data_IF_189652851114
#
_entry.id   IF_189652851114
#
_cell.length_a   1.000
_cell.length_b   1.000
_cell.length_c   1.000
_cell.angle_alpha   90.00
_cell.angle_beta   90.00
_cell.angle_gamma   90.00
#
_symmetry.space_group_name_H-M   'P 1'
#
loop_
_entity.id
_entity.type
_entity.pdbx_description
1 polymer ?
#
# COMPACT_ATOMS: atom_id res chain seq x y z
N UNK A 1 22.32 3.59 -15.28
CA UNK A 1 21.72 2.80 -14.29
C UNK A 1 20.38 2.72 -14.83
N UNK A 2 20.25 0.93 -15.32
CA UNK A 2 18.71 0.67 -15.47
C UNK A 2 17.84 0.60 -13.95
N UNK A 3 16.65 1.42 -14.70
CA UNK A 3 15.72 1.60 -13.64
C UNK A 3 15.39 0.45 -13.05
N UNK A 4 14.74 0.26 -11.79
CA UNK A 4 14.25 -1.23 -11.24
C UNK A 4 12.86 -0.96 -11.57
N UNK A 5 12.36 -1.23 -12.62
CA UNK A 5 10.69 -1.08 -12.87
C UNK A 5 10.26 -2.68 -12.92
N UNK A 6 10.98 -3.85 -11.68
CA UNK A 6 10.45 -4.65 -11.69
C UNK A 6 9.46 -4.54 -10.41
N UNK A 7 8.25 -5.31 -11.44
CA UNK A 7 7.25 -5.64 -10.20
C UNK A 7 6.97 -6.41 -9.19
N UNK A 8 8.12 -7.28 -9.14
CA UNK A 8 8.70 -8.09 -8.35
C UNK A 8 9.45 -7.42 -7.36
N UNK A 9 10.29 -6.59 -7.40
CA UNK A 9 11.11 -6.13 -6.42
C UNK A 9 10.68 -4.91 -5.91
N UNK A 10 9.33 -4.49 -6.67
CA UNK A 10 8.95 -3.06 -5.69
C UNK A 10 7.46 -3.41 -4.89
N UNK A 11 7.46 -4.55 -5.76
CA UNK A 11 6.53 -5.74 -4.71
C UNK A 11 6.50 -6.06 -3.45
N UNK A 12 7.82 -7.09 -3.23
CA UNK A 12 8.38 -6.59 -1.82
C UNK A 12 9.43 -5.62 -1.44
N UNK A 13 9.25 -4.57 -1.80
CA UNK A 13 9.54 -3.73 -0.77
C UNK A 13 8.02 -3.12 -0.46
N UNK A 14 7.50 -3.18 -1.07
CA UNK A 14 6.01 -2.56 -0.51
C UNK A 14 5.53 -3.69 0.69
N UNK A 15 5.67 -4.78 -0.03
CA UNK A 15 5.17 -6.03 1.31
C UNK A 15 5.97 -6.55 2.62
N UNK A 16 7.27 -5.56 2.47
CA UNK A 16 8.03 -5.18 3.59
C UNK A 16 7.63 -3.93 4.45
N UNK A 17 6.94 -3.16 3.53
CA UNK A 17 6.60 -2.21 4.30
C UNK A 17 5.05 -2.55 4.82
N UNK A 18 3.91 -3.34 4.46
CA UNK A 18 2.96 -3.80 4.69
C UNK A 18 3.24 -4.40 6.29
N UNK A 19 4.02 -5.49 6.15
CA UNK A 19 4.56 -5.88 7.38
C UNK A 19 5.44 -5.43 8.27
N UNK A 20 5.75 -4.19 7.96
CA UNK A 20 6.22 -3.10 9.39
C UNK A 20 4.61 -2.46 9.49
N UNK A 21 4.10 -2.02 9.34
CA UNK A 21 2.73 -1.85 10.02
C UNK A 21 1.24 -2.49 9.98
N UNK A 22 1.60 -3.63 9.51
CA UNK A 22 0.30 -4.52 10.32
C UNK A 22 -0.09 -4.56 11.83
N UNK A 23 0.92 -3.94 12.60
CA UNK A 23 0.46 -3.90 14.14
C UNK A 23 -0.25 -2.38 14.23
N UNK A 24 -0.29 -2.10 13.46
CA UNK A 24 -1.60 -0.75 13.40
C UNK A 24 -2.59 -1.34 13.36
N UNK A 25 -2.86 -2.08 11.99
CA UNK A 25 -4.21 -2.73 11.64
C UNK A 25 -4.73 -3.53 12.56
N UNK A 26 -3.57 -4.58 13.05
CA UNK A 26 -4.42 -5.52 14.03
C UNK A 26 -4.71 -4.91 15.42
N UNK A 27 -4.36 -3.60 15.87
CA UNK A 27 -4.87 -3.23 16.93
C UNK A 27 -6.98 -2.88 17.40
N UNK A 28 -7.32 -2.49 15.75
CA UNK A 28 -8.45 -2.25 15.49
C UNK A 28 -9.34 -3.61 14.93
N UNK A 29 -8.55 -4.71 14.07
CA UNK A 29 -8.79 -5.38 13.65
C UNK A 29 -8.38 -6.69 13.34
N UNK A 30 -8.38 -7.04 14.72
CA UNK A 30 -7.39 -8.33 14.65
C UNK A 30 -8.39 -9.92 14.18
N UNK A 31 -7.66 -10.40 13.20
CA UNK A 31 -7.91 -11.93 12.51
C UNK A 31 -8.53 -11.51 11.34
N UNK A 32 -8.54 -9.58 11.00
CA UNK A 32 -8.99 -9.67 9.94
C UNK A 32 -8.89 -10.58 8.52
N UNK A 33 -9.86 -11.29 7.84
CA UNK A 33 -9.68 -12.06 6.73
C UNK A 33 -8.95 -12.02 5.51
N UNK A 34 -9.43 -10.65 5.60
CA UNK A 34 -9.18 -9.65 4.07
C UNK A 34 -7.67 -9.57 4.44
N UNK A 35 -6.98 -8.60 5.36
CA UNK A 35 -5.84 -8.53 5.62
C UNK A 35 -4.79 -9.64 5.81
N UNK A 36 -4.88 -10.73 6.41
CA UNK A 36 -4.60 -11.99 6.36
C UNK A 36 -4.54 -13.02 4.82
N UNK A 37 -5.63 -12.24 4.17
CA UNK A 37 -5.67 -13.02 2.90
C UNK A 37 -4.76 -12.88 2.09
N UNK A 38 -4.85 -11.00 2.33
CA UNK A 38 -3.45 -10.11 1.03
C UNK A 38 -2.36 -10.72 1.45
N UNK A 39 -2.17 -10.41 2.54
CA UNK A 39 -0.28 -11.19 2.70
C UNK A 39 -0.18 -12.53 2.54
N UNK A 40 -1.19 -13.33 2.95
CA UNK A 40 -0.36 -14.97 2.19
C UNK A 40 -0.31 -15.04 1.03
N UNK A 41 -1.05 -13.99 0.31
CA UNK A 41 -1.42 -14.38 -1.02
C UNK A 41 0.14 -13.32 -1.73
N UNK A 42 0.54 -12.51 -0.75
CA UNK A 42 1.58 -11.28 -1.29
C UNK A 42 2.87 -12.15 -1.33
N UNK A 43 3.04 -12.60 -0.27
CA UNK A 43 4.00 -13.98 0.00
C UNK A 43 4.41 -15.02 -0.78
N UNK A 44 3.02 -15.70 -0.74
CA UNK A 44 3.30 -16.82 -2.46
C UNK A 44 3.77 -16.49 -3.47
N UNK A 45 2.92 -14.90 -3.99
CA UNK A 45 3.09 -14.35 -5.05
C UNK A 45 4.64 -14.06 -5.30
N UNK A 46 5.03 -13.60 -4.25
CA UNK A 46 6.56 -12.50 -4.21
C UNK A 46 7.64 -13.61 -4.16
N UNK A 47 7.55 -15.05 -3.09
CA UNK A 47 8.70 -15.40 -3.00
C UNK A 47 8.42 -17.22 -2.83
N UNK A 48 7.16 -17.12 -3.83
CA UNK A 48 7.47 -18.67 -4.02
C UNK A 48 6.69 -19.03 -5.29
N UNK A 49 6.89 -18.33 -6.02
CA UNK A 49 6.26 -17.72 -7.48
C UNK A 49 5.15 -18.09 -8.04
N UNK A 50 4.42 -17.56 -7.62
CA UNK A 50 3.06 -18.28 -7.75
C UNK A 50 2.69 -16.86 -9.24
N UNK A 51 1.77 -17.14 -9.59
CA UNK A 51 1.93 -16.25 -11.46
C UNK A 51 0.52 -15.36 -11.37
N UNK A 52 -0.10 -15.88 -10.46
CA UNK A 52 -1.80 -15.45 -11.13
C UNK A 52 -2.34 -14.03 -10.51
N UNK A 53 -1.71 -13.04 -11.13
CA UNK A 53 -1.63 -11.29 -11.06
C UNK A 53 -3.74 -10.88 -10.74
N UNK A 54 -4.36 -11.48 -11.55
CA UNK A 54 -5.68 -11.14 -11.47
C UNK A 54 -6.13 -11.50 -10.28
N UNK A 55 -5.77 -12.29 -9.07
CA UNK A 55 -6.14 -12.39 -8.17
C UNK A 55 -6.02 -10.85 -7.35
N UNK A 56 -4.85 -10.79 -7.49
CA UNK A 56 -4.62 -8.74 -7.13
C UNK A 56 -5.46 -8.02 -7.38
N UNK A 57 -5.71 -7.89 -8.53
CA UNK A 57 -6.72 -6.93 -9.11
C UNK A 57 -8.42 -7.53 -8.61
N UNK A 58 -8.74 -8.33 -8.41
CA UNK A 58 -9.69 -9.04 -7.78
C UNK A 58 -9.40 -8.43 -6.54
N UNK A 59 -8.45 -8.76 -5.76
CA UNK A 59 -8.78 -8.29 -3.98
C UNK A 59 -8.63 -6.91 -4.04
N UNK A 60 -8.12 -6.11 -4.91
CA UNK A 60 -8.39 -4.46 -5.21
C UNK A 60 -9.42 -4.23 -5.40
N UNK A 61 -10.19 -4.18 -6.52
CA UNK A 61 -11.36 -3.90 -7.12
C UNK A 61 -12.69 -4.13 -5.83
N UNK A 62 -12.69 -5.33 -5.34
CA UNK A 62 -13.54 -6.37 -4.79
C UNK A 62 -13.66 -5.52 -2.85
N UNK A 63 -12.58 -4.77 -2.16
CA UNK A 63 -12.16 -4.06 -1.83
C UNK A 63 -12.05 -2.68 -1.25
N UNK A 64 -11.68 -2.25 -2.60
CA UNK A 64 -11.53 -0.65 -2.63
C UNK A 64 -12.37 -0.04 -1.32
N UNK A 65 -13.50 0.10 -1.60
CA UNK A 65 -15.23 0.80 -0.61
C UNK A 65 -14.67 0.33 1.09
N UNK A 66 -14.13 -0.92 1.04
CA UNK A 66 -14.13 -1.37 2.48
C UNK A 66 -13.00 -0.46 3.00
N UNK A 67 -11.58 -0.45 2.61
CA UNK A 67 -10.52 -0.22 2.71
C UNK A 67 -10.16 1.38 2.91
N UNK A 68 -11.35 2.18 1.75
CA UNK A 68 -11.27 3.51 2.15
C UNK A 68 -12.32 4.09 2.70
N UNK A 69 -13.18 3.23 3.71
CA UNK A 69 -13.98 3.75 4.91
C UNK A 69 -13.35 3.76 5.89
N UNK A 70 -12.03 2.85 5.64
CA UNK A 70 -11.47 3.16 7.37
C UNK A 70 -10.12 4.43 7.39
N UNK A 71 -10.38 5.17 8.30
CA UNK A 71 -9.16 6.54 8.70
C UNK A 71 -8.61 6.30 9.39
N UNK A 72 -7.78 7.38 9.56
CA UNK A 72 -6.67 7.38 10.50
C UNK A 72 -6.04 6.74 10.26
N UNK A 73 -4.59 6.23 11.09
CA UNK A 73 -3.34 5.22 10.93
C UNK A 73 -4.07 3.89 10.76
N UNK A 74 -5.00 3.20 10.84
CA UNK A 74 -5.83 2.07 10.56
C UNK A 74 -5.87 2.32 9.48
N UNK A 75 -6.62 3.22 8.89
CA UNK A 75 -6.83 3.08 7.53
C UNK A 75 -5.88 3.12 6.77
N UNK A 76 -4.54 3.85 6.70
CA UNK A 76 -3.27 4.40 6.30
C UNK A 76 -2.99 2.52 5.92
N UNK A 77 -2.63 2.01 6.60
CA UNK A 77 -2.20 0.55 7.12
C UNK A 77 -3.13 -0.51 5.87
N UNK A 78 -4.42 0.17 6.02
CA UNK A 78 -4.97 -0.82 4.93
C UNK A 78 -5.07 -0.02 3.39
N UNK A 79 -4.75 0.97 3.32
CA UNK A 79 -4.21 1.57 2.56
C UNK A 79 -2.72 1.08 1.61
N UNK A 80 -2.05 1.04 2.62
CA UNK A 80 -1.31 0.21 2.39
C UNK A 80 -1.12 -1.24 1.35
N UNK A 81 -2.11 -2.22 1.94
CA UNK A 81 -2.18 -3.26 1.79
C UNK A 81 -3.22 -3.45 0.69
N UNK A 82 -3.88 -2.37 -0.18
CA UNK A 82 -4.94 -2.12 -0.68
C UNK A 82 -4.28 -1.74 -2.27
N UNK A 83 -3.07 -0.95 -2.05
CA UNK A 83 -2.12 -0.31 -3.26
C UNK A 83 -1.34 -1.28 -3.49
N UNK A 84 -0.36 -2.34 -2.31
CA UNK A 84 -0.03 -3.52 -2.67
C UNK A 84 -0.83 -4.77 -3.38
N UNK A 85 -1.98 -4.38 -3.48
CA UNK A 85 -2.56 -5.70 -4.79
C UNK A 85 -2.78 -4.73 -5.66
N UNK A 86 -2.71 -3.60 -6.15
CA UNK A 86 -2.89 -2.67 -7.25
C UNK A 86 -1.68 -2.88 -8.04
N UNK A 87 -0.65 -2.58 -7.38
CA UNK A 87 0.91 -2.90 -7.52
C UNK A 87 0.99 -4.48 -8.20
N UNK A 88 0.88 -5.14 -7.29
CA UNK A 88 1.08 -6.85 -7.94
C UNK A 88 -0.19 -7.20 -8.72
N UNK A 89 -1.41 -6.56 -9.26
CA UNK A 89 -1.99 -7.04 -10.09
C UNK A 89 -2.11 -6.10 -11.64
N UNK A 90 -1.84 -4.80 -11.27
CA UNK A 90 -1.24 -3.93 -12.45
C UNK A 90 -0.35 -3.80 -13.14
N UNK A 91 0.48 -3.97 -11.97
CA UNK A 91 2.06 -3.34 -12.43
C UNK A 91 2.17 -2.31 -11.63
N UNK A 92 3.96 -1.78 -11.68
CA UNK A 92 4.44 -0.76 -10.78
C UNK A 92 4.22 0.47 -11.67
N UNK A 93 4.13 0.26 -13.30
CA UNK A 93 3.63 1.20 -14.26
C UNK A 93 1.90 1.58 -14.12
N UNK A 94 1.50 2.04 -12.75
CA UNK A 94 0.21 2.86 -13.25
C UNK A 94 0.88 4.25 -14.24
N UNK A 95 0.63 4.32 -15.36
CA UNK A 95 1.42 4.37 -16.53
C UNK A 95 1.13 5.93 -16.54
N UNK A 96 1.47 6.91 -15.86
CA UNK A 96 1.74 8.40 -16.25
C UNK A 96 1.66 8.81 -17.69
N UNK A 97 1.54 8.17 -18.36
CA UNK A 97 1.13 8.31 -19.75
C UNK A 97 -0.43 8.75 -19.93
N UNK A 98 -1.75 7.97 -19.44
CA UNK A 98 -2.62 8.25 -19.24
C UNK A 98 -3.41 9.75 -18.64
N UNK A 99 -2.19 10.24 -17.96
CA UNK A 99 -2.60 11.17 -17.12
C UNK A 99 -2.62 12.44 -17.57
N UNK A 100 -3.60 12.91 -18.62
CA UNK A 100 -3.73 13.93 -19.70
C UNK A 100 -4.26 15.13 -19.00
N UNK A 101 -3.64 15.72 -17.60
CA UNK A 101 -3.25 16.69 -17.06
C UNK A 101 -5.37 17.45 -16.85
N UNK A 102 -5.58 16.82 -16.30
CA UNK A 102 -7.09 17.69 -15.02
C UNK A 102 -6.24 18.47 -14.38
N UNK A 103 -6.09 19.43 -14.38
CA UNK A 103 -5.32 20.90 -13.57
C UNK A 103 -6.81 20.87 -12.50
N UNK A 104 -7.61 20.59 -11.78
CA UNK A 104 -8.17 20.33 -10.56
C UNK A 104 -7.09 20.83 -9.80
N UNK A 105 -7.34 21.84 -8.68
CA UNK A 105 -6.29 21.78 -8.13
C UNK A 105 -6.91 21.01 -6.67
N UNK A 106 -7.52 19.21 -6.82
CA UNK A 106 -7.54 18.75 -5.74
C UNK A 106 -6.91 17.97 -5.65
N UNK A 107 -6.47 17.85 -4.52
CA UNK A 107 -5.16 16.70 -4.06
C UNK A 107 -5.79 15.46 -4.09
N UNK A 108 -5.46 14.83 -4.74
CA UNK A 108 -6.18 13.31 -4.88
C UNK A 108 -5.24 12.44 -4.05
N UNK A 109 -5.51 12.09 -2.56
CA UNK A 109 -5.02 10.78 -1.80
C UNK A 109 -4.99 9.99 -1.92
N UNK A 110 -5.27 9.68 -3.55
CA UNK A 110 -5.95 8.23 -4.01
C UNK A 110 -4.33 7.86 -4.75
N UNK A 111 -3.39 8.32 -4.77
CA UNK A 111 -2.50 8.41 -5.49
C UNK A 111 -1.19 7.67 -5.42
N UNK A 112 -0.88 7.54 -4.01
CA UNK A 112 0.13 7.11 -2.97
C UNK A 112 0.85 5.84 -3.02
N UNK A 113 1.59 5.78 -3.02
CA UNK A 113 2.35 3.94 -3.22
C UNK A 113 2.25 3.24 -1.84
N UNK A 114 2.11 2.39 -1.94
CA UNK A 114 2.13 1.51 -0.31
C UNK A 114 3.21 2.01 0.54
N UNK A 115 4.46 2.18 0.37
CA UNK A 115 5.35 2.50 1.35
C UNK A 115 5.09 3.79 1.83
N UNK A 116 4.74 4.92 1.05
CA UNK A 116 4.18 6.39 1.55
C UNK A 116 2.96 5.82 2.72
N UNK A 117 2.00 5.42 2.24
CA UNK A 117 0.91 5.17 3.36
C UNK A 117 1.63 4.01 4.19
N UNK A 118 2.25 3.22 4.39
CA UNK A 118 2.82 2.95 5.87
C UNK A 118 3.88 3.34 6.65
N UNK A 119 4.84 4.15 5.66
CA UNK A 119 5.57 5.55 6.38
C UNK A 119 4.62 6.53 7.40
N UNK A 120 3.23 7.15 6.65
CA UNK A 120 2.40 7.55 7.68
C UNK A 120 1.78 6.91 8.97
N UNK A 121 1.32 5.74 8.16
CA UNK A 121 0.77 4.87 9.78
C UNK A 121 1.80 4.39 10.70
N UNK A 122 3.00 4.38 10.21
CA UNK A 122 3.72 4.02 11.49
C UNK A 122 4.33 5.13 12.06
N UNK A 123 4.34 6.43 11.74
CA UNK A 123 4.48 7.84 12.34
C UNK A 123 3.69 7.97 12.54
N UNK A 124 2.28 7.87 12.44
CA UNK A 124 1.07 8.29 13.44
C UNK A 124 0.44 9.61 12.97
N UNK A 125 0.69 10.02 11.76
CA UNK A 125 0.21 11.35 11.33
C UNK A 125 0.40 11.80 9.80
N UNK A 126 -0.95 11.91 9.16
CA UNK A 126 -0.64 12.57 8.33
C UNK A 126 0.62 13.87 8.10
N UNK A 127 1.83 14.10 7.15
CA UNK A 127 2.92 14.93 7.14
C UNK A 127 2.26 16.32 6.58
N UNK A 128 1.19 16.19 5.79
CA UNK A 128 0.01 17.33 5.12
C UNK A 128 -0.76 18.08 6.03
N UNK A 129 -1.06 17.62 7.38
CA UNK A 129 -2.30 18.05 8.32
C UNK A 129 -1.67 18.25 9.47
N UNK A 130 -0.62 17.80 9.42
CA UNK A 130 -0.11 18.22 11.36
C UNK A 130 1.81 17.76 11.69
N UNK A 131 2.24 18.30 12.38
CA UNK A 131 3.73 17.83 12.76
C UNK A 131 4.03 16.41 13.01
N UNK A 132 3.38 15.71 11.91
CA UNK A 132 4.00 14.25 12.21
C UNK A 132 5.60 14.30 12.60
N UNK A 133 5.34 12.63 13.25
CA UNK A 133 6.74 12.81 14.36
C UNK A 133 8.20 12.21 12.93
N UNK A 134 9.08 12.96 12.73
CA UNK A 134 9.95 13.46 11.93
C UNK A 134 10.74 11.96 12.28
N UNK A 135 10.94 11.17 13.72
CA UNK A 135 11.76 10.49 14.24
C UNK A 135 11.28 9.56 13.80
N UNK A 136 10.34 8.98 13.94
CA UNK A 136 9.40 7.57 13.62
C UNK A 136 9.75 7.63 11.72
N UNK A 137 9.18 8.65 11.43
CA UNK A 137 9.44 8.42 10.24
C UNK A 137 10.79 7.60 9.43
N UNK A 138 12.14 8.53 10.37
CA UNK A 138 13.36 7.92 9.89
C UNK A 138 13.36 5.73 10.90
N UNK A 139 12.92 5.80 11.32
CA UNK A 139 12.83 4.53 12.12
C UNK A 139 12.20 3.92 11.17
N UNK A 140 11.25 4.26 10.75
CA UNK A 140 10.17 3.10 9.61
C UNK A 140 11.52 3.10 8.44
N UNK A 141 12.44 3.51 8.13
CA UNK A 141 13.16 2.99 6.89
C UNK A 141 14.60 2.52 7.18
N UNK A 142 15.18 2.46 8.83
CA UNK A 142 15.85 1.90 9.67
C UNK A 142 15.82 0.36 9.55
#
# INVERSE_FOLDING_TARGET
MNAINDTSVIGKLYFECLKKVYSVWAKDFPDNPIMTGIINKADAFLYQQSSDRKKFEALYNDNTNYFESITGDTGLAGMTALFLCATLGYGTELEIEDYQGEDDNAFDWQDWTPDFYASMAYSGENPFVGESNVVRRKEFWD
#
